data_IF_475782345346
#
_entry.id   IF_475782345346
#
_cell.length_a   1.000
_cell.length_b   1.000
_cell.length_c   1.000
_cell.angle_alpha   90.00
_cell.angle_beta   90.00
_cell.angle_gamma   90.00
#
_symmetry.space_group_name_H-M   'P 1'
#
loop_
_entity.id
_entity.type
_entity.pdbx_description
1 polymer ?
#
# COMPACT_ATOMS: atom_id res chain seq x y z
N UNK A 1 1.09 16.75 -18.08
CA UNK A 1 0.82 15.47 -18.00
C UNK A 1 1.99 14.68 -17.70
N UNK A 2 1.87 13.72 -17.09
CA UNK A 2 2.66 12.59 -16.07
C UNK A 2 3.12 11.63 -18.05
N UNK A 3 4.20 11.22 -17.99
CA UNK A 3 4.19 10.43 -19.51
C UNK A 3 4.17 8.88 -18.88
N UNK A 4 3.15 8.33 -19.18
CA UNK A 4 2.58 6.87 -19.57
C UNK A 4 3.65 6.20 -19.24
N UNK A 5 4.99 6.19 -19.57
CA UNK A 5 6.25 5.61 -19.32
C UNK A 5 7.03 5.60 -18.41
N UNK A 6 6.33 7.18 -17.18
CA UNK A 6 7.22 7.31 -15.86
C UNK A 6 6.41 6.31 -15.37
N UNK A 7 4.81 6.08 -15.32
CA UNK A 7 4.20 5.55 -14.08
C UNK A 7 4.51 3.83 -14.45
N UNK A 8 4.33 3.65 -15.80
CA UNK A 8 5.13 2.12 -15.99
C UNK A 8 6.64 1.85 -15.21
N UNK A 9 7.44 2.55 -15.48
CA UNK A 9 8.62 2.13 -14.61
C UNK A 9 8.80 2.39 -13.14
N UNK A 10 7.76 3.36 -12.76
CA UNK A 10 7.27 3.61 -11.19
C UNK A 10 6.84 2.16 -10.61
N UNK A 11 5.82 1.39 -11.71
CA UNK A 11 4.95 0.07 -11.28
C UNK A 11 6.15 -0.55 -11.00
N UNK A 12 7.19 -0.65 -11.87
CA UNK A 12 7.98 -1.69 -11.60
C UNK A 12 8.96 -1.52 -10.60
N UNK A 13 9.36 -0.64 -10.71
CA UNK A 13 10.37 -0.29 -9.23
C UNK A 13 9.68 -0.52 -8.21
N UNK A 14 8.36 -0.28 -7.75
CA UNK A 14 7.57 -0.18 -6.96
C UNK A 14 7.43 -2.21 -6.30
N UNK A 15 7.68 -2.94 -7.50
CA UNK A 15 7.17 -4.59 -7.06
C UNK A 15 6.40 -4.83 -6.17
N UNK A 16 5.14 -4.03 -6.37
CA UNK A 16 3.92 -4.95 -5.93
C UNK A 16 3.14 -5.76 -6.81
N UNK A 17 3.12 -6.84 -6.70
CA UNK A 17 2.02 -7.75 -7.49
C UNK A 17 0.60 -6.94 -7.62
N UNK A 18 -0.37 -6.86 -8.40
CA UNK A 18 -1.39 -6.68 -8.41
C UNK A 18 -2.14 -5.14 -8.01
N UNK A 19 -1.02 -4.11 -8.12
CA UNK A 19 -0.98 -2.73 -8.11
C UNK A 19 -0.22 -1.87 -9.47
N UNK A 20 -0.52 -0.99 -9.48
CA UNK A 20 0.25 -0.43 -10.35
C UNK A 20 -0.11 1.32 -9.68
N UNK A 21 1.07 2.22 -9.97
CA UNK A 21 0.79 3.30 -9.89
C UNK A 21 0.09 4.10 -11.02
N UNK A 22 -0.75 5.21 -9.84
CA UNK A 22 -1.34 6.36 -10.93
C UNK A 22 -0.91 7.84 -11.06
N UNK A 23 -0.30 7.97 -9.69
CA UNK A 23 0.54 9.06 -9.59
C UNK A 23 1.84 8.65 -8.62
N UNK A 24 2.55 10.24 -8.53
CA UNK A 24 3.84 10.59 -7.87
C UNK A 24 3.65 11.80 -7.04
N UNK A 25 3.63 11.77 -6.40
CA UNK A 25 4.05 13.71 -5.30
C UNK A 25 5.53 13.22 -4.50
N UNK A 26 5.77 14.33 -4.62
CA UNK A 26 7.38 14.52 -4.27
C UNK A 26 7.20 15.86 -3.18
N UNK A 27 7.30 15.59 -2.01
CA UNK A 27 7.52 16.90 -1.19
C UNK A 27 8.90 16.85 -0.37
N UNK A 28 9.51 17.90 -0.21
CA UNK A 28 10.57 18.46 0.43
C UNK A 28 10.35 17.90 1.72
N UNK A 29 11.60 17.31 2.19
CA UNK A 29 11.42 16.68 3.89
C UNK A 29 11.02 15.89 4.04
N UNK A 30 9.73 15.35 3.27
CA UNK A 30 8.81 14.48 3.79
C UNK A 30 8.78 13.30 3.06
N UNK A 31 9.27 13.27 2.01
CA UNK A 31 9.60 12.51 0.82
C UNK A 31 8.76 12.12 -0.57
N UNK A 32 8.55 10.52 -0.92
CA UNK A 32 8.13 10.21 -1.72
C UNK A 32 6.40 9.96 -1.81
N UNK A 33 4.94 10.27 -2.67
CA UNK A 33 3.84 9.91 -2.07
C UNK A 33 3.84 9.17 -3.45
N UNK A 34 3.18 7.75 -3.44
CA UNK A 34 2.97 7.02 -4.57
C UNK A 34 1.74 6.61 -4.47
N UNK A 35 0.61 7.14 -5.15
CA UNK A 35 -1.06 6.85 -5.46
C UNK A 35 -0.70 5.43 -5.99
N UNK A 36 -1.57 4.87 -5.30
CA UNK A 36 -1.40 3.27 -6.24
C UNK A 36 -2.69 3.00 -6.10
N UNK A 37 -3.37 1.95 -7.30
CA UNK A 37 -4.40 1.17 -7.58
C UNK A 37 -4.25 -0.04 -8.03
N UNK A 38 -5.48 -1.05 -7.27
CA UNK A 38 -5.31 -2.20 -7.56
C UNK A 38 -5.83 -2.20 -9.08
N UNK A 39 -5.05 -3.04 -9.90
CA UNK A 39 -5.11 -3.53 -11.59
C UNK A 39 -6.84 -4.88 -11.01
N UNK A 40 -6.66 -5.05 -10.35
CA UNK A 40 -8.06 -5.70 -10.69
C UNK A 40 -9.55 -4.95 -10.27
N UNK A 41 -10.43 -4.96 -11.29
CA UNK A 41 -11.81 -4.75 -11.39
C UNK A 41 -12.28 -4.82 -9.90
N UNK A 42 -12.19 -6.42 -9.87
CA UNK A 42 -13.04 -7.50 -8.74
C UNK A 42 -12.80 -7.63 -7.61
N UNK A 43 -13.27 -8.26 -6.28
CA UNK A 43 -12.93 -8.88 -5.24
C UNK A 43 -13.95 -10.04 -5.15
N UNK A 44 -13.09 -10.77 -3.66
CA UNK A 44 -13.93 -12.26 -3.86
C UNK A 44 -14.65 -11.60 -2.59
N UNK A 45 -15.93 -12.14 -2.01
CA UNK A 45 -16.72 -12.00 -0.92
C UNK A 45 -16.40 -12.54 0.25
N UNK A 46 -15.22 -12.21 1.45
CA UNK A 46 -14.77 -13.13 2.41
C UNK A 46 -15.73 -13.67 3.01
N UNK A 47 -17.36 -13.62 2.91
CA UNK A 47 -18.34 -14.11 3.67
C UNK A 47 -18.84 -15.50 3.07
N UNK A 48 -18.82 -15.48 1.71
CA UNK A 48 -19.38 -16.85 0.69
C UNK A 48 -19.00 -17.17 -0.38
N UNK A 49 -17.45 -16.31 -0.94
CA UNK A 49 -16.72 -16.35 -1.71
C UNK A 49 -17.55 -16.03 -3.23
N UNK A 50 -18.43 -15.15 -2.99
CA UNK A 50 -19.06 -14.83 -4.61
C UNK A 50 -18.25 -13.60 -5.02
N UNK A 51 -17.86 -13.79 -6.22
CA UNK A 51 -17.41 -12.66 -6.66
C UNK A 51 -18.06 -11.46 -6.88
N UNK A 52 -17.43 -10.27 -6.75
CA UNK A 52 -18.08 -8.96 -6.66
C UNK A 52 -17.05 -7.92 -7.57
N UNK A 53 -17.98 -7.38 -8.53
CA UNK A 53 -17.49 -6.34 -9.42
C UNK A 53 -17.96 -4.69 -9.17
N UNK A 54 -19.49 -4.78 -8.13
CA UNK A 54 -20.06 -3.98 -7.54
C UNK A 54 -19.11 -2.84 -7.07
N UNK A 55 -18.79 -2.24 -6.84
CA UNK A 55 -18.10 -1.51 -6.21
C UNK A 55 -18.96 -0.61 -5.54
N UNK A 56 -19.11 -0.07 -3.80
CA UNK A 56 -19.79 0.49 -3.21
C UNK A 56 -19.35 1.57 -2.15
N UNK A 57 -17.90 1.49 -2.27
CA UNK A 57 -17.36 2.42 -1.21
C UNK A 57 -15.62 2.63 -1.64
N UNK A 58 -15.26 3.91 -1.47
CA UNK A 58 -13.46 3.95 -1.79
C UNK A 58 -13.37 4.55 -0.24
N UNK A 59 -12.31 3.77 0.25
CA UNK A 59 -11.37 4.24 1.63
C UNK A 59 -9.88 4.59 1.11
N UNK A 60 -9.39 5.47 0.76
CA UNK A 60 -7.67 6.80 1.07
C UNK A 60 -7.14 6.56 1.91
N UNK A 61 -5.92 6.20 2.20
CA UNK A 61 -5.23 6.54 3.16
C UNK A 61 -3.88 6.05 2.32
N UNK A 62 -2.93 6.69 3.62
CA UNK A 62 -1.19 6.70 3.58
C UNK A 62 -0.79 5.56 4.47
N UNK A 63 -0.19 5.12 4.00
CA UNK A 63 0.55 4.02 4.53
C UNK A 63 2.15 4.05 4.07
N UNK A 64 3.22 3.68 5.27
CA UNK A 64 4.50 4.03 4.82
C UNK A 64 5.00 2.76 3.92
N UNK A 65 5.85 2.58 3.23
CA UNK A 65 6.83 1.37 2.67
C UNK A 65 7.92 1.76 2.66
N UNK A 66 8.63 0.78 1.68
CA UNK A 66 10.27 0.65 1.68
C UNK A 66 10.67 1.96 1.36
N UNK A 67 11.87 2.56 1.66
CA UNK A 67 12.41 3.55 1.02
C UNK A 67 13.05 3.66 -0.08
N UNK A 68 13.00 4.37 -0.69
CA UNK A 68 14.23 4.82 -2.15
C UNK A 68 14.97 5.34 -2.16
N UNK A 69 16.33 4.71 -2.07
CA UNK A 69 17.52 5.35 -1.48
C UNK A 69 17.28 5.96 -0.14
N UNK A 70 18.01 6.85 0.10
CA UNK A 70 17.59 8.18 1.08
C UNK A 70 16.16 9.06 1.16
N UNK A 71 15.57 8.80 -0.05
CA UNK A 71 13.64 9.27 -0.04
C UNK A 71 12.60 7.93 0.74
N UNK A 72 12.53 8.63 1.90
CA UNK A 72 11.14 7.98 2.38
C UNK A 72 9.70 7.82 1.39
N UNK A 73 9.60 6.38 1.55
CA UNK A 73 8.04 5.98 0.34
C UNK A 73 6.85 5.95 1.14
N UNK A 74 6.25 6.74 0.98
CA UNK A 74 4.22 6.42 1.19
C UNK A 74 3.71 5.72 0.11
N UNK A 75 2.68 5.29 0.52
CA UNK A 75 1.52 4.98 -0.72
C UNK A 75 0.59 4.81 -0.42
N UNK A 76 0.01 5.94 -0.89
CA UNK A 76 -1.52 6.62 -1.37
C UNK A 76 -2.46 5.47 -1.38
N UNK A 77 -2.90 4.43 -0.90
CA UNK A 77 -3.34 3.23 -1.09
C UNK A 77 -5.51 3.41 -1.12
N UNK A 78 -6.43 2.94 -1.90
CA UNK A 78 -7.56 2.55 -2.06
C UNK A 78 -8.05 1.39 -1.47
N UNK A 79 -8.20 1.27 -0.28
CA UNK A 79 -9.17 -0.04 0.05
C UNK A 79 -10.48 -0.12 -0.34
N UNK A 80 -11.08 -0.83 -1.60
CA UNK A 80 -12.22 -0.35 -1.91
C UNK A 80 -13.54 -1.63 -1.15
N UNK A 81 -14.64 -1.01 -0.86
CA UNK A 81 -15.39 -1.72 -0.20
C UNK A 81 -16.43 -2.30 -1.60
N UNK A 82 -16.81 -3.91 -1.54
CA UNK A 82 -17.46 -4.33 -2.94
C UNK A 82 -18.60 -4.83 -2.09
N UNK A 83 -20.11 -4.23 -2.85
CA UNK A 83 -21.30 -5.02 -2.33
C UNK A 83 -21.36 -6.67 -2.90
N UNK A 84 -21.69 -7.55 -1.88
CA UNK A 84 -21.56 -8.44 -2.54
C UNK A 84 -23.46 -9.02 -3.29
N UNK A 85 -23.15 -9.37 -4.30
CA UNK A 85 -24.90 -9.82 -4.49
C UNK A 85 -25.71 -11.10 -3.91
N UNK A 86 -24.68 -12.00 -3.67
CA UNK A 86 -25.22 -13.04 -2.62
C UNK A 86 -25.40 -12.70 -1.09
N UNK A 87 -25.05 -12.26 -0.23
CA UNK A 87 -24.51 -11.88 0.91
C UNK A 87 -25.48 -10.33 1.40
N UNK A 88 -25.86 -9.45 -0.14
CA UNK A 88 -26.14 -8.12 0.02
C UNK A 88 -25.77 -7.46 1.13
N UNK A 89 -24.64 -7.77 1.99
CA UNK A 89 -23.29 -6.98 2.33
C UNK A 89 -22.23 -6.69 1.58
N UNK A 90 -21.84 -5.39 2.59
CA UNK A 90 -20.42 -4.82 1.44
C UNK A 90 -19.53 -5.74 2.68
N UNK A 91 -18.36 -5.36 1.56
CA UNK A 91 -16.82 -6.12 2.05
C UNK A 91 -16.02 -5.64 1.60
N UNK A 92 -14.92 -5.08 2.08
CA UNK A 92 -13.41 -4.87 1.99
C UNK A 92 -12.69 -5.38 0.86
N UNK A 93 -12.17 -5.52 0.45
CA UNK A 93 -10.69 -5.90 -0.56
C UNK A 93 -9.99 -6.32 0.17
N UNK A 94 -9.45 -7.15 -0.18
CA UNK A 94 -7.64 -7.90 0.26
C UNK A 94 -6.91 -7.19 -0.49
N UNK A 95 -6.17 -6.48 0.12
CA UNK A 95 -4.99 -5.53 -0.39
C UNK A 95 -3.47 -6.67 0.39
N UNK A 96 -2.96 -7.50 -0.50
CA UNK A 96 -1.63 -8.75 0.15
C UNK A 96 -0.96 -8.04 0.60
N UNK A 97 -0.49 -7.27 0.17
CA UNK A 97 0.86 -6.25 0.91
C UNK A 97 0.71 -5.43 2.03
N UNK A 98 -0.17 -5.49 2.76
CA UNK A 98 -0.63 -4.58 3.56
C UNK A 98 -2.01 -5.37 4.67
N UNK A 99 -1.61 -5.56 5.68
CA UNK A 99 -2.64 -6.10 6.67
C UNK A 99 -3.86 -4.68 7.13
N UNK A 100 -5.00 -5.28 7.10
CA UNK A 100 -6.09 -4.70 8.04
C UNK A 100 -5.86 -3.50 8.63
N UNK A 101 -6.17 -2.81 8.47
CA UNK A 101 -5.82 -1.36 9.68
C UNK A 101 -4.09 -1.18 10.02
N UNK A 102 -3.55 -1.58 9.09
CA UNK A 102 -1.77 -1.76 9.48
C UNK A 102 -1.96 -0.16 8.27
N UNK A 103 -0.55 1.11 8.87
CA UNK A 103 -0.01 1.99 8.33
C UNK A 103 0.95 1.53 7.29
N UNK A 104 1.64 0.92 7.11
CA UNK A 104 2.82 0.33 6.75
C UNK A 104 2.70 -1.10 6.03
N UNK A 105 3.32 -1.37 4.84
CA UNK A 105 3.92 -2.43 4.02
C UNK A 105 4.17 -3.65 4.79
N UNK A 106 3.79 -4.92 4.96
CA UNK A 106 4.37 -6.20 4.88
C UNK A 106 5.66 -6.00 4.41
N UNK A 107 5.96 -6.18 3.74
CA UNK A 107 7.67 -5.94 2.98
C UNK A 107 8.75 -5.27 4.37
N UNK A 108 7.95 -3.81 4.57
CA UNK A 108 8.51 -3.05 5.71
C UNK A 108 8.55 -3.99 7.14
N UNK A 109 7.81 -4.20 6.98
CA UNK A 109 7.72 -4.69 8.54
C UNK A 109 8.52 -6.17 8.72
N UNK A 110 8.57 -6.83 7.63
CA UNK A 110 9.96 -7.88 7.62
C UNK A 110 11.26 -7.61 7.59
N UNK A 111 11.48 -6.23 6.59
CA UNK A 111 12.65 -5.85 6.56
C UNK A 111 13.57 -5.21 8.00
N UNK A 112 12.27 -4.45 8.87
CA UNK A 112 12.39 -3.80 10.12
C UNK A 112 12.91 -5.10 11.15
N UNK A 113 12.04 -6.48 11.18
CA UNK A 113 12.18 -7.48 11.94
C UNK A 113 13.55 -7.75 11.73
N UNK A 114 13.77 -8.08 10.19
CA UNK A 114 15.33 -8.54 9.90
C UNK A 114 16.61 -7.84 10.12
N UNK A 115 16.25 -6.39 10.59
CA UNK A 115 17.49 -5.62 11.12
C UNK A 115 17.10 -5.80 12.88
N UNK A 116 16.25 -6.33 13.40
CA UNK A 116 16.39 -5.83 14.61
C UNK A 116 16.72 -7.40 15.01
N UNK A 117 17.32 -8.27 14.14
CA UNK A 117 17.60 -9.79 14.59
C UNK A 117 19.28 -9.41 14.65
N UNK A 118 19.91 -8.30 13.51
CA UNK A 118 20.72 -8.34 13.41
C UNK A 118 22.22 -6.98 14.04
N UNK A 119 20.94 -6.32 14.53
CA UNK A 119 21.28 -5.23 15.15
C UNK A 119 20.61 -4.68 16.81
N UNK A 120 21.08 -3.61 17.40
CA UNK A 120 19.87 -3.10 18.65
C UNK A 120 18.99 -2.53 17.83
N UNK A 121 17.79 -2.59 18.77
CA UNK A 121 16.59 -1.75 18.86
C UNK A 121 16.51 -0.45 18.99
N UNK A 122 17.57 0.67 19.60
CA UNK A 122 18.22 1.69 19.55
C UNK A 122 18.43 2.08 17.73
N UNK A 123 19.16 1.59 17.65
CA UNK A 123 19.94 1.60 16.27
C UNK A 123 18.95 1.30 14.92
N UNK A 124 18.03 0.42 14.99
CA UNK A 124 16.69 0.24 14.15
C UNK A 124 16.19 1.41 14.28
N UNK A 125 15.59 1.91 15.65
CA UNK A 125 14.36 3.11 15.95
C UNK A 125 15.15 4.16 15.46
N UNK A 126 16.72 4.34 15.50
CA UNK A 126 16.88 6.36 14.94
C UNK A 126 17.29 5.88 13.04
N UNK A 127 16.99 5.00 12.62
CA UNK A 127 17.10 4.85 10.96
C UNK A 127 15.38 4.42 11.17
N UNK A 128 14.70 4.39 11.42
CA UNK A 128 13.19 4.42 11.04
C UNK A 128 12.92 6.08 11.40
N UNK A 129 12.38 6.95 9.99
CA UNK A 129 11.54 7.28 10.31
C UNK A 129 10.40 7.40 11.42
N UNK A 130 10.47 7.26 12.96
CA UNK A 130 9.42 7.27 13.85
C UNK A 130 9.11 8.97 14.02
N UNK A 131 7.81 8.85 13.59
CA UNK A 131 7.11 10.13 14.59
C UNK A 131 7.67 9.87 14.95
N UNK A 132 7.91 10.70 15.88
CA UNK A 132 8.37 11.47 17.08
C UNK A 132 7.11 12.40 17.50
N UNK A 133 7.05 12.42 18.39
CA UNK A 133 5.56 12.83 18.80
C UNK A 133 5.39 14.30 18.58
#
# INVERSE_FOLDING_TARGET
MKSQKEIKVLTELLDIKGVKVGSRHQHKGIGIILQIESISNESICTQCGTKSYKLHQNHRYIIKDLPWGESPVFLEINRRQFKCQKCKKPFSEKLDFVRKRRKYTKRLAETTLKEVLRSDIRSVAQKGLVTTE
#
